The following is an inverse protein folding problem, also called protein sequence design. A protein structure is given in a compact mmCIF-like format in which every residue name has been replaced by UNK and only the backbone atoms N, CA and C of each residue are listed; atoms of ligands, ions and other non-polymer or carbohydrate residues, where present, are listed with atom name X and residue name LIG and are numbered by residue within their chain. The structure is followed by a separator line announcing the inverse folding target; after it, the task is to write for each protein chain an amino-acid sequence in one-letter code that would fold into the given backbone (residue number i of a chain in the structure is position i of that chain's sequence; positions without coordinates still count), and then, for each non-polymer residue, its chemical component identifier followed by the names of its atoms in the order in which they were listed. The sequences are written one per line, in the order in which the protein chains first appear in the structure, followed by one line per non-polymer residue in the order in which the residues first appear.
data_IF_021889743266
#
_entry.id   IF_021889743266
#
_cell.length_a   1.000
_cell.length_b   1.000
_cell.length_c   1.000
_cell.angle_alpha   90.00
_cell.angle_beta   90.00
_cell.angle_gamma   90.00
#
_symmetry.space_group_name_H-M   'P 1'
#
loop_
_entity.id
_entity.type
_entity.pdbx_description
1 polymer ?
#
# COMPACT_ATOMS: atom_id res chain seq x y z
N UNK A 1 -10.61 26.31 10.80
CA UNK A 1 -10.19 25.30 10.93
C UNK A 1 -9.20 24.59 10.14
N UNK A 2 -8.14 24.07 10.51
CA UNK A 2 -7.19 22.76 9.51
C UNK A 2 -7.96 21.68 9.25
N UNK A 3 -8.11 20.86 7.87
CA UNK A 3 -9.23 20.01 7.87
C UNK A 3 -8.58 18.93 8.40
N UNK A 4 -7.29 18.73 8.77
CA UNK A 4 -6.50 18.04 9.62
C UNK A 4 -6.93 17.38 10.95
N UNK A 5 -7.74 18.70 12.19
CA UNK A 5 -8.06 18.24 13.18
C UNK A 5 -9.80 17.64 13.40
N UNK A 6 -10.85 17.78 11.93
CA UNK A 6 -11.92 17.30 12.09
C UNK A 6 -11.80 15.71 12.19
N UNK A 7 -12.66 15.17 13.65
CA UNK A 7 -12.41 13.73 13.69
C UNK A 7 -13.76 13.24 14.26
N UNK A 8 -14.24 12.25 14.25
CA UNK A 8 -15.69 12.18 14.64
C UNK A 8 -15.17 11.04 15.73
N UNK A 9 -15.89 10.79 16.90
CA UNK A 9 -15.78 10.52 17.83
C UNK A 9 -16.84 9.63 18.98
N UNK A 10 -16.85 8.42 18.88
CA UNK A 10 -18.22 7.19 19.61
C UNK A 10 -18.16 8.14 21.22
N UNK A 11 -19.42 8.12 21.77
CA UNK A 11 -19.53 8.79 23.40
C UNK A 11 -19.36 7.71 24.34
N UNK A 12 -18.70 7.91 25.26
CA UNK A 12 -18.12 7.01 26.06
C UNK A 12 -18.72 6.14 27.09
N UNK A 13 -20.57 6.98 27.36
CA UNK A 13 -21.26 6.18 27.69
C UNK A 13 -21.71 4.81 26.42
N UNK A 14 -21.84 5.00 24.92
CA UNK A 14 -21.94 3.99 24.58
C UNK A 14 -21.00 2.92 24.23
N UNK A 15 -19.57 2.85 24.51
CA UNK A 15 -18.47 2.51 24.60
C UNK A 15 -19.03 1.47 26.06
N UNK A 16 -19.17 2.22 26.94
CA UNK A 16 -19.23 1.70 27.90
C UNK A 16 -20.07 -0.07 28.26
N UNK A 17 -20.93 -0.22 27.59
CA UNK A 17 -21.38 -1.30 26.96
C UNK A 17 -20.22 -2.39 26.63
N UNK A 18 -19.27 -2.55 25.85
CA UNK A 18 -18.49 -3.02 25.55
C UNK A 18 -16.85 -3.22 26.31
N UNK A 19 -16.66 -2.22 26.95
CA UNK A 19 -15.26 -2.30 27.66
C UNK A 19 -15.43 -3.53 28.66
N UNK A 20 -14.60 -4.12 28.75
CA UNK A 20 -14.18 -5.23 28.98
C UNK A 20 -15.00 -6.91 28.91
N UNK A 21 -15.91 -6.43 28.15
CA UNK A 21 -16.30 -7.53 27.18
C UNK A 21 -15.48 -8.80 25.70
N UNK A 22 -16.46 -9.19 25.62
CA UNK A 22 -15.91 -10.40 24.12
C UNK A 22 -17.48 -10.31 23.69
N UNK A 23 -17.87 -10.41 21.96
CA UNK A 23 -18.35 -11.02 21.18
C UNK A 23 -18.50 -12.53 21.37
N UNK A 24 -19.65 -12.97 20.95
CA UNK A 24 -19.53 -14.49 20.70
C UNK A 24 -18.52 -15.13 19.87
N UNK A 25 -17.55 -15.00 19.95
CA UNK A 25 -16.08 -15.91 18.76
C UNK A 25 -16.39 -16.93 18.69
N UNK A 26 -16.43 -17.70 17.24
CA UNK A 26 -16.12 -18.89 17.29
C UNK A 26 -14.84 -19.67 17.28
N UNK A 27 -14.91 -20.74 17.41
CA UNK A 27 -14.07 -21.43 17.82
C UNK A 27 -12.34 -21.12 18.39
N UNK A 28 -12.15 -20.47 16.84
CA UNK A 28 -10.86 -19.74 16.23
C UNK A 28 -10.41 -18.19 16.56
N UNK A 29 -11.69 -17.85 16.84
CA UNK A 29 -11.92 -16.14 16.25
C UNK A 29 -11.49 -16.11 17.28
N UNK A 30 -10.94 -15.32 18.54
CA UNK A 30 -10.41 -14.97 19.18
C UNK A 30 -9.06 -14.66 18.99
N UNK A 31 -8.56 -15.69 18.70
CA UNK A 31 -6.71 -16.41 18.93
C UNK A 31 -6.69 -15.54 17.31
N UNK A 32 -7.58 -15.91 16.01
CA UNK A 32 -7.34 -15.31 15.11
C UNK A 32 -7.49 -13.78 15.04
N UNK A 33 -7.89 -12.99 15.65
CA UNK A 33 -8.07 -11.64 15.91
C UNK A 33 -7.14 -11.08 16.53
N UNK A 34 -6.34 -11.82 18.05
CA UNK A 34 -5.44 -11.15 18.51
C UNK A 34 -4.13 -10.88 17.52
N UNK A 35 -3.57 -12.21 17.15
CA UNK A 35 -2.67 -12.67 16.01
C UNK A 35 -2.73 -11.54 14.70
N UNK A 36 -3.78 -10.93 14.28
CA UNK A 36 -3.85 -10.86 13.04
C UNK A 36 -4.23 -9.38 12.87
N UNK A 37 -5.52 -9.28 13.63
CA UNK A 37 -6.49 -7.73 13.62
C UNK A 37 -5.91 -6.32 14.75
N UNK A 38 -5.83 -6.76 15.97
CA UNK A 38 -5.16 -6.40 17.13
C UNK A 38 -3.96 -5.52 17.05
N UNK A 39 -4.10 -4.63 16.99
CA UNK A 39 -2.68 -3.56 17.01
C UNK A 39 -2.33 -3.43 18.31
N UNK A 40 -0.64 -3.89 18.66
CA UNK A 40 0.07 -3.25 19.68
C UNK A 40 0.87 -2.09 20.04
N UNK A 41 0.06 -1.28 20.88
CA UNK A 41 0.79 -0.08 21.04
C UNK A 41 1.49 -0.39 22.75
N UNK A 42 2.99 -0.07 22.70
CA UNK A 42 3.57 -0.34 24.05
C UNK A 42 3.62 -1.16 24.64
N UNK A 43 3.44 -2.06 24.20
CA UNK A 43 3.32 -3.45 24.75
C UNK A 43 1.86 -3.83 25.02
N UNK A 44 1.02 -3.38 24.79
CA UNK A 44 0.02 -3.62 24.81
C UNK A 44 -1.17 -3.72 23.87
N UNK A 45 -1.80 -4.78 23.29
CA UNK A 45 -2.94 -5.18 22.44
C UNK A 45 -4.13 -4.80 22.25
N UNK A 46 -4.63 -4.65 21.09
CA UNK A 46 -5.87 -3.68 21.54
C UNK A 46 -7.15 -5.26 21.62
N UNK A 47 -8.06 -5.10 22.68
CA UNK A 47 -9.27 -5.68 22.68
C UNK A 47 -10.36 -5.20 21.56
N UNK A 48 -11.04 -6.41 21.19
CA UNK A 48 -12.10 -6.35 19.70
C UNK A 48 -12.94 -4.97 19.90
N UNK A 49 -13.10 -4.77 21.23
CA UNK A 49 -14.12 -3.33 21.36
C UNK A 49 -13.18 -1.76 20.86
N UNK A 50 -11.87 -2.28 20.69
CA UNK A 50 -11.05 -1.00 20.75
C UNK A 50 -10.81 -1.26 19.31
N UNK A 51 -10.68 -1.99 18.55
CA UNK A 51 -10.49 -1.95 17.61
C UNK A 51 -11.76 -1.73 16.42
N UNK A 52 -12.99 -1.98 16.90
CA UNK A 52 -14.27 -1.27 16.80
C UNK A 52 -14.17 0.07 16.76
N UNK A 53 -14.11 0.91 17.55
CA UNK A 53 -14.02 1.96 18.17
C UNK A 53 -13.27 3.10 17.06
N UNK A 54 -11.84 2.46 16.68
CA UNK A 54 -10.42 2.43 15.73
C UNK A 54 -11.17 2.48 14.72
N UNK A 55 -11.82 1.63 14.33
CA UNK A 55 -12.34 1.29 12.87
C UNK A 55 -13.75 2.02 12.41
N UNK A 56 -14.29 2.59 13.23
CA UNK A 56 -15.52 3.07 12.91
C UNK A 56 -15.43 4.45 13.12
N UNK A 57 -14.76 4.80 14.19
CA UNK A 57 -14.10 6.34 14.03
C UNK A 57 -13.89 6.58 12.70
N UNK A 58 -12.43 5.95 12.09
CA UNK A 58 -12.22 6.14 11.06
C UNK A 58 -12.95 6.16 10.24
N UNK A 59 -13.96 5.42 10.06
CA UNK A 59 -15.06 5.39 8.88
C UNK A 59 -15.65 6.61 8.81
N UNK A 60 -16.14 7.09 10.09
CA UNK A 60 -16.81 8.30 10.15
C UNK A 60 -16.24 9.82 10.13
N UNK A 61 -14.94 9.68 10.41
CA UNK A 61 -14.02 10.76 10.20
C UNK A 61 -13.67 10.92 8.72
N UNK A 62 -12.78 10.07 8.20
CA UNK A 62 -13.13 10.12 6.99
C UNK A 62 -14.52 10.68 5.90
N UNK A 63 -15.52 10.33 6.10
CA UNK A 63 -16.79 11.00 5.99
C UNK A 63 -17.01 12.00 6.26
N UNK A 64 -16.74 12.08 7.42
CA UNK A 64 -16.85 13.90 7.83
C UNK A 64 -15.83 14.72 7.29
N UNK A 65 -14.59 14.47 6.85
CA UNK A 65 -13.73 15.19 6.42
C UNK A 65 -14.16 15.18 4.82
N UNK A 66 -14.54 14.39 4.16
CA UNK A 66 -15.18 14.47 2.70
C UNK A 66 -16.24 15.43 2.40
N UNK A 67 -17.36 15.21 3.70
CA UNK A 67 -18.11 16.22 3.60
C UNK A 67 -17.70 17.91 3.45
N UNK A 68 -17.04 18.39 5.08
CA UNK A 68 -16.21 19.00 5.16
C UNK A 68 -15.32 19.82 3.72
N UNK A 69 -14.74 18.95 3.35
CA UNK A 69 -14.04 19.49 2.22
C UNK A 69 -14.39 19.92 1.18
N UNK A 70 -16.09 19.30 0.87
CA UNK A 70 -16.48 19.45 -0.52
C UNK A 70 -17.93 20.47 -0.17
N UNK A 71 -17.69 20.85 0.78
CA UNK A 71 -19.28 22.16 1.64
C UNK A 71 -20.10 21.36 1.20
N UNK A 72 -20.42 19.72 1.65
CA UNK A 72 -21.77 19.30 1.54
C UNK A 72 -22.27 18.34 2.98
N UNK A 73 -23.44 18.59 3.10
CA UNK A 73 -24.02 18.53 4.80
C UNK A 73 -23.97 17.53 5.52
N UNK A 74 -23.56 17.69 6.42
CA UNK A 74 -23.00 17.20 7.64
C UNK A 74 -24.27 17.11 9.02
N UNK A 75 -24.91 15.64 8.90
CA UNK A 75 -25.92 15.40 10.01
C UNK A 75 -25.66 14.52 10.82
N UNK A 76 -24.80 15.81 11.86
CA UNK A 76 -23.87 14.71 13.23
C UNK A 76 -25.58 13.71 13.77
N UNK A 77 -26.33 14.03 14.62
CA UNK A 77 -27.48 13.10 15.36
C UNK A 77 -27.55 11.81 14.21
N UNK A 78 -27.52 12.02 12.69
CA UNK A 78 -27.42 11.01 12.46
C UNK A 78 -25.94 10.03 12.07
N UNK A 79 -25.37 10.46 11.89
CA UNK A 79 -23.73 10.29 11.89
C UNK A 79 -23.78 9.18 12.96
N UNK A 80 -24.20 9.59 14.50
CA UNK A 80 -23.74 9.42 15.42
C UNK A 80 -24.90 7.98 15.66
N UNK A 81 -26.18 7.61 15.35
CA UNK A 81 -26.85 6.88 15.34
C UNK A 81 -26.54 5.79 14.65
N UNK A 82 -25.85 6.28 13.42
CA UNK A 82 -25.15 5.02 12.14
C UNK A 82 -24.16 4.60 12.82
N UNK A 83 -23.41 5.54 12.86
CA UNK A 83 -21.84 4.59 13.92
C UNK A 83 -22.40 3.37 14.91
N UNK A 84 -23.07 4.16 16.08
CA UNK A 84 -23.61 3.20 16.92
C UNK A 84 -24.00 1.98 16.30
N UNK A 85 -24.99 2.02 15.56
CA UNK A 85 -25.51 0.66 14.50
C UNK A 85 -24.34 -0.21 13.61
N UNK A 86 -23.36 0.89 13.53
CA UNK A 86 -22.52 -0.07 12.88
C UNK A 86 -21.60 -1.41 13.63
N UNK A 87 -21.46 -0.22 14.73
CA UNK A 87 -20.21 -1.09 16.18
C UNK A 87 -21.21 -2.42 16.23
N UNK A 88 -22.63 -2.03 16.18
CA UNK A 88 -23.86 -2.80 17.27
C UNK A 88 -23.55 -4.27 16.44
N UNK A 89 -24.00 -3.99 14.71
CA UNK A 89 -23.31 -5.24 13.73
C UNK A 89 -22.28 -5.86 13.58
N UNK A 90 -20.79 -4.71 13.91
CA UNK A 90 -19.82 -5.43 13.44
C UNK A 90 -19.55 -6.15 15.27
N UNK A 91 -19.86 -6.06 16.18
CA UNK A 91 -20.33 -6.12 17.25
C UNK A 91 -20.54 -7.87 17.33
N UNK A 92 -21.86 -8.01 16.89
CA UNK A 92 -22.58 -9.09 16.54
C UNK A 92 -21.77 -10.09 15.72
N UNK A 93 -21.15 -9.31 14.99
CA UNK A 93 -20.31 -10.21 13.51
C UNK A 93 -21.55 -10.17 12.04
N UNK A 94 -22.71 -9.57 12.65
CA UNK A 94 -23.61 -9.39 11.11
C UNK A 94 -22.67 -9.43 9.60
N UNK A 95 -21.38 -8.13 10.33
CA UNK A 95 -20.47 -8.50 9.17
C UNK A 95 -19.36 -7.46 9.48
N UNK A 96 -18.24 -7.52 8.69
CA UNK A 96 -16.93 -7.17 8.84
C UNK A 96 -16.32 -6.54 7.81
N UNK A 97 -15.41 -5.30 8.07
CA UNK A 97 -14.81 -4.67 6.76
C UNK A 97 -13.65 -6.16 6.66
N UNK A 98 -13.37 -5.31 5.08
CA UNK A 98 -12.18 -6.47 5.19
C UNK A 98 -11.04 -6.49 5.95
N UNK A 99 -10.26 -7.49 5.99
CA UNK A 99 -9.23 -7.54 6.82
C UNK A 99 -8.33 -6.23 7.15
N UNK A 100 -7.94 -5.69 5.84
CA UNK A 100 -7.20 -4.90 6.09
C UNK A 100 -8.03 -3.69 6.50
N UNK A 101 -8.97 -3.32 6.48
CA UNK A 101 -10.22 -2.38 7.24
C UNK A 101 -10.21 -2.74 9.22
N UNK A 102 -9.92 -3.55 9.43
CA UNK A 102 -9.84 -3.92 10.86
C UNK A 102 -8.26 -3.72 11.15
N UNK A 103 -7.16 -3.77 10.31
CA UNK A 103 -5.94 -3.20 10.74
C UNK A 103 -5.74 -2.13 10.65
N UNK A 104 -6.23 -1.12 9.72
CA UNK A 104 -5.94 0.22 8.95
C UNK A 104 -6.56 1.27 9.53
N UNK A 105 -8.17 0.89 9.15
CA UNK A 105 -9.36 2.06 9.54
C UNK A 105 -9.21 2.51 10.53
N UNK A 106 -8.83 4.02 10.26
CA UNK A 106 -8.96 4.82 12.07
C UNK A 106 -7.08 5.06 12.37
N UNK A 107 -6.36 4.49 11.58
CA UNK A 107 -4.83 4.72 12.09
C UNK A 107 -4.66 6.05 11.76
N UNK A 108 -3.22 6.64 12.30
CA UNK A 108 -2.77 7.80 11.67
C UNK A 108 -2.31 7.54 10.58
N UNK A 109 -1.79 6.21 10.12
CA UNK A 109 -1.06 6.12 9.07
C UNK A 109 -2.10 6.07 7.82
N UNK A 110 -3.30 5.77 8.16
CA UNK A 110 -4.09 6.41 6.91
C UNK A 110 -3.98 8.06 6.29
N UNK A 111 -4.39 8.71 7.42
CA UNK A 111 -4.62 9.81 7.29
C UNK A 111 -3.24 10.81 6.75
N UNK A 112 -1.94 10.53 6.99
CA UNK A 112 -0.79 10.71 6.81
C UNK A 112 -0.54 10.33 5.20
N UNK A 113 -0.61 9.15 4.92
CA UNK A 113 -0.07 8.23 3.83
C UNK A 113 -1.24 8.07 2.76
N UNK A 114 -2.74 8.49 3.12
CA UNK A 114 -3.68 8.47 2.06
C UNK A 114 -3.94 6.87 2.46
N UNK A 115 -5.22 6.61 1.02
CA UNK A 115 -6.58 5.60 1.31
C UNK A 115 -5.77 4.34 0.51
N UNK A 116 -4.64 4.07 -0.06
CA UNK A 116 -4.27 3.02 -0.60
C UNK A 116 -4.10 1.80 0.32
N UNK A 117 -3.92 2.25 1.55
CA UNK A 117 -3.69 1.18 2.36
C UNK A 117 -5.02 0.49 3.21
N UNK A 118 -6.28 1.31 2.61
CA UNK A 118 -7.48 0.69 3.10
C UNK A 118 -8.04 -0.15 2.07
N UNK A 119 -7.14 -0.15 0.76
CA UNK A 119 -7.87 -1.16 -0.08
C UNK A 119 -6.97 -2.25 -0.14
N UNK A 120 -7.65 -3.84 -0.73
CA UNK A 120 -6.86 -5.01 -0.48
C UNK A 120 -6.70 -5.06 -2.04
N UNK A 121 -7.25 -5.00 -2.93
CA UNK A 121 -6.96 -5.08 -4.41
C UNK A 121 -7.01 -4.04 -5.44
N UNK A 122 -5.74 -3.83 -6.29
CA UNK A 122 -6.26 -2.85 -7.19
C UNK A 122 -5.85 -3.84 -8.83
N UNK A 123 -6.44 -2.45 -10.33
CA UNK A 123 -5.70 -3.17 -11.21
C UNK A 123 -5.13 -2.35 -12.28
N UNK A 124 -4.39 -2.51 -12.76
CA UNK A 124 -3.78 -1.05 -13.49
C UNK A 124 -3.75 -1.85 -15.11
N UNK A 125 -3.65 -0.95 -16.16
CA UNK A 125 -4.08 -1.14 -17.33
C UNK A 125 -2.22 -0.95 -18.13
N UNK A 126 -1.93 -1.95 -18.94
CA UNK A 126 -0.63 -1.84 -19.73
C UNK A 126 -1.26 -0.96 -20.99
N UNK A 127 -2.15 -0.52 -21.48
CA UNK A 127 -2.68 0.36 -22.56
C UNK A 127 -2.01 0.95 -23.20
N UNK A 128 -1.40 2.11 -22.44
CA UNK A 128 -0.76 3.33 -22.66
C UNK A 128 0.79 3.21 -22.48
N UNK A 129 1.22 1.89 -22.38
CA UNK A 129 2.84 1.88 -22.02
C UNK A 129 3.75 3.08 -23.36
N UNK A 130 2.98 3.37 -24.00
CA UNK A 130 3.74 4.06 -25.62
C UNK A 130 3.90 5.46 -24.92
N UNK A 131 2.83 6.12 -24.41
CA UNK A 131 3.09 7.34 -23.27
C UNK A 131 3.90 7.34 -21.66
N UNK A 132 3.80 6.75 -21.07
CA UNK A 132 4.80 6.07 -20.24
C UNK A 132 4.99 4.81 -20.00
N UNK A 133 6.14 4.38 -20.24
CA UNK A 133 6.63 2.84 -20.20
C UNK A 133 6.59 2.65 -18.77
N UNK A 134 7.03 3.17 -17.94
CA UNK A 134 7.12 2.98 -16.46
C UNK A 134 6.00 2.83 -15.81
N UNK A 135 4.59 3.75 -15.85
CA UNK A 135 3.79 4.12 -15.34
C UNK A 135 2.79 2.43 -14.20
N UNK A 136 2.37 1.93 -15.10
CA UNK A 136 1.96 1.09 -14.74
C UNK A 136 2.74 -0.38 -13.92
N UNK A 137 3.91 -0.46 -14.24
CA UNK A 137 5.05 -1.30 -13.00
C UNK A 137 4.96 -0.15 -11.99
N UNK A 138 5.74 0.72 -11.99
CA UNK A 138 5.52 2.09 -11.00
C UNK A 138 4.32 2.20 -10.04
N UNK A 139 2.84 2.12 -10.26
CA UNK A 139 1.62 1.58 -9.75
C UNK A 139 1.60 0.46 -9.42
N UNK A 140 2.16 -1.02 -9.78
CA UNK A 140 2.59 -2.34 -9.20
C UNK A 140 3.30 -1.98 -8.45
N UNK A 141 4.36 -1.84 -8.17
CA UNK A 141 5.21 -1.31 -6.80
C UNK A 141 4.97 -0.88 -5.71
N UNK A 142 4.41 0.43 -6.16
CA UNK A 142 4.10 0.72 -5.19
C UNK A 142 2.59 0.45 -4.36
N UNK A 143 1.38 0.04 -4.67
CA UNK A 143 0.71 -0.15 -4.42
C UNK A 143 0.84 -1.82 -3.67
N UNK A 144 1.53 -2.69 -3.93
CA UNK A 144 2.34 -3.52 -3.61
C UNK A 144 3.30 -3.73 -2.54
N UNK A 145 3.96 -2.32 -2.46
CA UNK A 145 4.96 -2.16 -1.28
C UNK A 145 3.65 -1.75 -0.09
N UNK A 146 2.41 -1.16 -0.51
CA UNK A 146 1.15 -1.22 0.71
C UNK A 146 0.58 -2.46 0.82
N UNK A 147 1.32 -3.65 0.22
CA UNK A 147 0.29 -4.79 0.10
C UNK A 147 -0.82 -5.18 0.12
N UNK A 148 -1.42 -4.05 -1.12
CA UNK A 148 -2.37 -4.27 -2.21
C UNK A 148 -2.24 -5.27 -3.53
N UNK A 149 -3.11 -5.93 -3.51
CA UNK A 149 -2.66 -6.99 -4.47
C UNK A 149 -2.88 -6.30 -5.77
N UNK A 150 -2.59 -6.11 -6.90
CA UNK A 150 -2.52 -5.57 -8.15
C UNK A 150 -2.27 -6.59 -9.22
N UNK A 151 -4.14 -6.66 -10.06
CA UNK A 151 -3.81 -7.16 -11.31
C UNK A 151 -3.83 -5.99 -12.49
N UNK A 152 -2.92 -6.57 -13.97
CA UNK A 152 -2.92 -6.28 -14.87
C UNK A 152 -3.08 -6.91 -16.28
N UNK A 153 -3.14 -6.06 -16.93
CA UNK A 153 -3.67 -6.51 -18.43
C UNK A 153 -1.98 -6.67 -19.26
N UNK A 154 -1.81 -7.00 -20.20
CA UNK A 154 -0.88 -7.05 -21.40
C UNK A 154 -1.42 -6.08 -22.70
N UNK A 155 -2.17 -5.18 -22.69
CA UNK A 155 -3.37 -4.48 -23.91
C UNK A 155 -1.77 -3.76 -24.29
N UNK A 156 -0.35 -3.54 -23.34
CA UNK A 156 0.43 -2.80 -23.95
C UNK A 156 1.77 -3.79 -25.34
N UNK A 157 1.48 -4.83 -25.13
CA UNK A 157 1.87 -5.59 -25.95
C UNK A 157 1.88 -5.14 -26.73
N UNK A 158 3.08 -4.98 -28.16
CA UNK A 158 3.45 -4.34 -29.35
C UNK A 158 3.80 -2.75 -29.36
N UNK A 159 3.47 -2.01 -28.45
CA UNK A 159 3.39 -0.55 -28.02
C UNK A 159 4.65 0.07 -27.98
N UNK A 160 5.55 -0.26 -27.49
CA UNK A 160 6.72 -0.33 -27.53
C UNK A 160 8.05 -0.62 -28.14
N UNK A 161 8.68 -0.20 -28.77
CA UNK A 161 9.98 -0.67 -28.94
C UNK A 161 11.10 -0.28 -28.08
N UNK A 162 12.02 -1.15 -27.31
CA UNK A 162 12.79 -0.65 -26.53
C UNK A 162 14.61 -0.34 -27.52
N UNK A 163 14.60 0.67 -26.79
CA UNK A 163 15.84 1.03 -27.47
C UNK A 163 17.22 1.20 -26.60
N UNK A 164 18.08 1.16 -27.24
CA UNK A 164 19.52 0.97 -26.25
C UNK A 164 19.87 2.56 -25.72
N UNK A 165 19.59 2.37 -24.44
CA UNK A 165 19.59 3.56 -23.50
C UNK A 165 20.95 4.93 -23.82
N UNK A 166 21.07 6.13 -23.63
CA UNK A 166 22.09 6.29 -23.45
C UNK A 166 22.55 6.43 -21.99
N UNK A 167 23.74 6.28 -21.43
CA UNK A 167 24.14 6.26 -20.53
C UNK A 167 25.08 7.72 -19.79
N UNK A 168 24.47 7.85 -18.61
CA UNK A 168 25.17 9.04 -17.65
C UNK A 168 26.78 8.38 -16.85
N UNK A 169 27.53 8.60 -16.55
CA UNK A 169 28.44 8.80 -16.21
C UNK A 169 28.12 9.65 -14.50
N UNK A 170 26.96 9.13 -13.74
CA UNK A 170 26.51 9.93 -12.92
C UNK A 170 26.39 8.31 -11.68
N UNK A 171 26.02 9.08 -10.57
CA UNK A 171 25.27 8.17 -9.46
C UNK A 171 24.07 7.95 -9.18
N UNK A 172 23.25 7.50 -9.72
CA UNK A 172 21.70 7.18 -8.84
C UNK A 172 21.68 6.82 -7.56
N UNK A 173 21.65 7.98 -6.45
CA UNK A 173 21.41 7.51 -5.51
C UNK A 173 19.63 7.09 -4.73
N UNK A 174 19.80 6.14 -4.26
CA UNK A 174 18.41 5.40 -3.89
C UNK A 174 18.18 6.23 -2.30
N UNK A 175 16.90 6.43 -2.65
CA UNK A 175 16.61 7.04 -0.80
C UNK A 175 15.74 5.49 -0.13
N UNK A 176 15.83 5.42 1.02
CA UNK A 176 15.39 5.09 2.16
C UNK A 176 13.97 4.60 2.01
N UNK A 177 12.99 5.11 1.03
CA UNK A 177 11.69 5.50 0.94
C UNK A 177 11.51 4.51 0.00
N UNK A 178 9.70 4.39 -0.17
CA UNK A 178 9.53 3.54 -0.60
C UNK A 178 9.13 3.92 -2.13
N UNK A 179 8.91 5.37 -2.13
CA UNK A 179 9.10 6.39 -3.20
C UNK A 179 10.44 6.42 -4.16
N UNK A 180 11.83 6.24 -3.68
CA UNK A 180 13.02 5.92 -3.77
C UNK A 180 13.23 4.62 -5.26
N UNK A 181 12.73 3.32 -4.19
CA UNK A 181 12.65 2.54 -4.77
C UNK A 181 12.01 2.48 -6.37
N UNK A 182 11.21 3.22 -6.40
CA UNK A 182 9.81 3.82 -7.34
C UNK A 182 10.83 4.30 -8.10
N UNK A 183 11.62 5.58 -7.79
CA UNK A 183 12.17 6.25 -9.04
C UNK A 183 13.31 5.43 -9.65
N UNK A 184 14.05 4.88 -8.84
CA UNK A 184 14.92 3.76 -9.39
C UNK A 184 14.19 3.03 -10.59
N UNK A 185 12.83 2.33 -10.40
CA UNK A 185 12.29 1.46 -11.02
C UNK A 185 11.93 2.12 -12.42
N UNK A 186 11.52 3.84 -12.29
CA UNK A 186 10.74 4.33 -13.67
C UNK A 186 12.22 4.84 -14.17
N UNK A 187 13.52 5.07 -13.34
CA UNK A 187 14.60 5.19 -14.32
C UNK A 187 14.88 4.66 -14.79
N UNK A 188 14.74 3.07 -14.72
CA UNK A 188 15.28 1.79 -15.31
C UNK A 188 14.42 1.55 -16.85
N UNK A 189 13.08 1.96 -16.33
CA UNK A 189 12.27 1.58 -17.30
C UNK A 189 12.26 2.40 -18.21
N UNK A 190 12.16 3.90 -17.88
CA UNK A 190 12.03 5.30 -18.91
C UNK A 190 13.58 5.51 -19.65
N UNK A 191 14.61 4.37 -19.35
CA UNK A 191 16.01 4.74 -20.25
C UNK A 191 15.65 3.95 -20.91
N UNK A 192 15.14 2.75 -21.16
CA UNK A 192 14.63 2.17 -22.26
C UNK A 192 13.92 2.25 -23.22
N UNK A 193 12.97 3.60 -22.56
CA UNK A 193 12.20 4.04 -23.44
C UNK A 193 12.51 5.26 -24.31
N UNK A 194 13.63 5.74 -23.72
CA UNK A 194 14.77 6.85 -24.24
C UNK A 194 13.76 7.73 -23.75
N UNK A 195 13.43 8.00 -22.71
CA UNK A 195 13.01 9.28 -21.75
C UNK A 195 14.20 10.19 -21.97
N UNK A 196 14.61 8.92 -20.14
CA UNK A 196 15.68 9.50 -19.57
C UNK A 196 16.92 8.63 -19.85
N UNK A 197 18.25 8.96 -19.71
CA UNK A 197 19.29 8.34 -19.46
C UNK A 197 19.34 7.64 -18.31
N UNK A 198 20.06 5.72 -18.70
CA UNK A 198 20.60 5.22 -17.64
C UNK A 198 21.65 5.70 -17.16
N UNK A 199 21.44 5.57 -15.45
CA UNK A 199 22.73 6.25 -14.82
C UNK A 199 23.88 4.34 -14.59
N UNK A 200 24.99 5.38 -14.90
CA UNK A 200 26.33 3.82 -14.68
C UNK A 200 26.18 2.98 -13.64
N UNK A 201 26.02 3.51 -12.32
CA UNK A 201 26.39 3.53 -11.32
C UNK A 201 25.20 3.70 -10.37
N UNK A 202 24.52 2.61 -9.09
CA UNK A 202 23.28 3.02 -8.29
C UNK A 202 24.21 3.14 -6.84
N UNK A 203 23.55 3.78 -6.26
CA UNK A 203 23.95 3.71 -5.28
C UNK A 203 23.14 3.74 -4.10
N UNK A 204 23.02 2.53 -3.44
CA UNK A 204 22.07 1.52 -2.18
C UNK A 204 22.37 1.99 -1.13
N UNK A 205 23.53 2.38 -0.79
CA UNK A 205 23.91 2.86 0.52
C UNK A 205 23.29 3.59 1.96
N UNK A 206 21.89 3.98 1.36
CA UNK A 206 20.89 4.75 2.34
C UNK A 206 20.14 3.75 2.26
N UNK A 207 19.73 2.70 1.74
CA UNK A 207 18.74 1.47 1.94
C UNK A 207 18.63 0.74 3.25
N UNK A 208 17.57 0.86 3.98
CA UNK A 208 17.99 0.25 5.57
C UNK A 208 18.19 -0.96 5.07
N UNK A 209 19.26 -1.83 5.84
CA UNK A 209 19.53 -3.07 6.41
C UNK A 209 18.50 -4.09 6.46
N UNK A 210 18.81 -5.39 6.37
CA UNK A 210 17.87 -6.31 6.64
C UNK A 210 17.69 -6.10 8.18
N UNK A 211 16.60 -6.67 8.75
CA UNK A 211 16.09 -6.52 9.65
C UNK A 211 15.61 -5.48 10.63
N UNK A 212 16.12 -3.71 9.91
CA UNK A 212 15.25 -2.58 10.14
C UNK A 212 14.23 -2.54 10.42
N UNK A 213 13.34 -1.64 11.28
CA UNK A 213 12.41 -1.66 11.93
C UNK A 213 11.37 -1.12 10.45
N UNK A 214 10.29 -1.40 9.99
CA UNK A 214 9.51 -0.77 9.36
C UNK A 214 8.42 0.27 9.95
N UNK A 215 8.75 1.69 9.78
CA UNK A 215 7.28 2.25 10.71
C UNK A 215 5.65 2.33 10.08
N UNK A 216 4.85 2.24 10.67
CA UNK A 216 3.32 2.40 10.24
C UNK A 216 3.02 1.50 9.56
N UNK A 217 3.11 0.44 8.46
CA UNK A 217 3.09 -0.88 8.29
C UNK A 217 3.36 -2.21 9.35
N UNK A 218 4.11 -1.86 10.48
CA UNK A 218 4.63 -3.49 10.51
C UNK A 218 5.67 -4.17 9.80
N UNK A 219 6.41 -5.07 10.88
CA UNK A 219 7.33 -5.44 10.10
C UNK A 219 8.91 -5.10 10.25
N UNK A 220 9.98 -5.94 9.56
CA UNK A 220 11.52 -5.17 9.32
C UNK A 220 11.32 -5.73 7.61
N UNK A 221 12.52 -4.58 7.38
CA UNK A 221 13.46 -4.56 5.83
C UNK A 221 13.74 -5.39 5.89
N UNK A 222 13.85 -6.29 4.51
CA UNK A 222 14.43 -6.93 3.72
C UNK A 222 16.32 -6.95 3.40
N UNK A 223 16.62 -5.50 3.26
CA UNK A 223 17.98 -4.81 2.70
C UNK A 223 17.38 -4.20 1.66
N UNK A 224 18.73 -3.98 0.69
CA UNK A 224 18.59 -3.33 -0.69
C UNK A 224 18.56 -4.58 -1.49
N UNK A 225 19.46 -5.98 -1.32
CA UNK A 225 18.90 -7.24 -1.97
C UNK A 225 17.83 -7.33 -3.07
N UNK A 226 16.94 -7.41 -2.30
CA UNK A 226 15.51 -7.70 -3.32
C UNK A 226 15.33 -7.19 -4.50
N UNK A 227 16.07 -5.31 -4.12
CA UNK A 227 15.63 -4.35 -5.29
C UNK A 227 16.77 -4.67 -6.15
N UNK A 228 18.02 -4.58 -6.18
CA UNK A 228 19.21 -5.00 -6.67
C UNK A 228 19.03 -6.43 -7.32
N UNK A 229 17.99 -7.01 -7.22
CA UNK A 229 18.16 -8.49 -7.96
C UNK A 229 17.10 -8.02 -8.82
N UNK A 230 15.88 -6.95 -8.45
CA UNK A 230 15.15 -6.88 -9.19
C UNK A 230 15.58 -6.12 -11.04
N UNK A 231 16.61 -4.79 -10.02
CA UNK A 231 17.12 -3.65 -10.98
C UNK A 231 17.80 -4.80 -12.14
N UNK A 232 18.45 -5.44 -11.58
CA UNK A 232 19.60 -6.03 -12.65
C UNK A 232 19.10 -7.21 -13.67
N UNK A 233 17.93 -8.34 -13.10
CA UNK A 233 16.80 -8.81 -13.99
C UNK A 233 16.05 -7.81 -14.66
N UNK A 234 15.74 -6.94 -14.31
CA UNK A 234 14.71 -6.02 -15.47
C UNK A 234 15.58 -5.41 -15.98
N UNK A 235 16.92 -4.97 -15.73
CA UNK A 235 17.82 -4.19 -17.09
C UNK A 235 18.26 -5.53 -17.61
N UNK A 236 18.54 -6.71 -17.31
CA UNK A 236 19.15 -7.79 -18.16
C UNK A 236 17.89 -8.12 -19.29
N UNK A 237 16.54 -8.43 -18.84
CA UNK A 237 15.80 -8.58 -19.52
C UNK A 237 15.48 -7.59 -20.81
N UNK A 238 15.54 -6.52 -20.25
CA UNK A 238 15.52 -4.95 -21.63
C UNK A 238 16.46 -5.39 -22.67
N UNK A 239 17.85 -5.75 -22.10
CA UNK A 239 19.18 -5.59 -22.93
C UNK A 239 18.81 -6.47 -24.31
N UNK A 240 18.19 -7.48 -23.88
CA UNK A 240 18.04 -8.55 -24.86
C UNK A 240 16.79 -8.29 -25.65
N UNK A 241 16.13 -7.10 -24.86
CA UNK A 241 15.08 -6.62 -25.90
C UNK A 241 15.49 -5.75 -26.95
N UNK A 242 16.37 -4.97 -26.81
CA UNK A 242 16.91 -4.28 -27.77
C UNK A 242 16.78 -4.03 -29.10
N UNK A 243 15.97 -2.76 -29.54
CA UNK A 243 15.71 -2.92 -31.08
C UNK A 243 13.94 -3.71 -31.09
N UNK A 244 13.64 -4.33 -30.57
CA UNK A 244 12.42 -5.20 -30.36
C UNK A 244 11.50 -4.60 -30.02
N UNK A 245 9.86 -5.08 -30.06
CA UNK A 245 9.01 -4.12 -29.70
C UNK A 245 8.47 -5.55 -28.22
N UNK A 246 8.16 -4.93 -27.05
CA UNK A 246 7.66 -5.37 -26.00
C UNK A 246 6.57 -6.44 -26.50
N UNK A 247 6.67 -7.61 -25.57
CA UNK A 247 5.75 -8.24 -25.74
C UNK A 247 4.81 -9.28 -24.37
N UNK A 248 3.78 -9.34 -24.72
CA UNK A 248 3.05 -10.06 -23.17
C UNK A 248 4.00 -10.80 -22.05
N UNK A 249 4.77 -11.40 -22.89
CA UNK A 249 5.99 -12.56 -22.18
C UNK A 249 6.52 -11.14 -21.05
N UNK A 250 7.32 -10.36 -21.80
CA UNK A 250 8.41 -9.24 -21.13
C UNK A 250 7.19 -8.06 -20.05
N UNK A 251 6.19 -7.75 -20.55
CA UNK A 251 5.11 -7.14 -19.32
C UNK A 251 4.97 -8.12 -18.11
N UNK A 252 4.62 -9.17 -18.71
CA UNK A 252 4.31 -10.60 -17.57
C UNK A 252 5.58 -10.74 -16.05
N UNK A 253 6.63 -10.76 -17.01
CA UNK A 253 8.12 -11.05 -16.37
C UNK A 253 8.30 -9.76 -15.65
N UNK A 254 8.30 -8.59 -16.04
CA UNK A 254 8.57 -7.44 -15.21
C UNK A 254 7.38 -7.05 -13.98
N UNK A 255 6.94 -7.34 -14.56
CA UNK A 255 5.33 -7.50 -13.14
C UNK A 255 5.46 -8.53 -12.48
N UNK A 256 6.27 -9.83 -12.71
CA UNK A 256 6.46 -10.99 -12.03
C UNK A 256 7.83 -10.17 -10.96
N UNK A 257 9.27 -9.71 -11.67
CA UNK A 257 10.39 -9.31 -11.19
C UNK A 257 9.83 -8.30 -10.16
N UNK A 258 9.12 -7.64 -9.85
CA UNK A 258 8.52 -6.71 -9.19
C UNK A 258 7.58 -7.26 -8.09
N UNK A 259 6.95 -8.37 -8.42
CA UNK A 259 5.86 -9.14 -7.31
C UNK A 259 7.23 -9.21 -6.45
N UNK A 260 8.49 -10.64 -7.00
CA UNK A 260 9.35 -11.01 -6.47
C UNK A 260 10.08 -10.18 -5.15
N UNK A 261 10.59 -8.72 -5.55
CA UNK A 261 11.03 -8.19 -5.35
C UNK A 261 10.34 -7.82 -3.96
N UNK A 262 9.20 -7.38 -4.00
CA UNK A 262 8.30 -7.12 -2.98
C UNK A 262 7.53 -7.82 -2.00
N UNK A 263 7.59 -9.61 -2.39
CA UNK A 263 7.01 -10.46 -1.77
C UNK A 263 8.64 -10.69 -0.56
N UNK A 264 9.72 -10.45 -1.51
CA UNK A 264 10.85 -10.67 -0.41
C UNK A 264 11.16 -9.31 0.53
N UNK A 265 10.85 -7.85 -0.11
CA UNK A 265 10.75 -6.85 0.25
C UNK A 265 9.66 -6.89 1.69
N UNK A 266 8.66 -7.46 1.93
CA UNK A 266 7.47 -6.71 2.77
C UNK A 266 7.81 -8.14 3.50
N UNK A 267 8.10 -8.10 4.44
CA UNK A 267 8.08 -9.07 6.21
C UNK A 267 6.48 -8.77 6.63
N UNK A 268 5.46 -9.69 5.69
CA UNK A 268 4.33 -9.72 6.68
C UNK A 268 4.23 -10.91 6.91
N UNK A 269 5.55 -11.14 7.86
CA UNK A 269 5.29 -12.47 8.92
C UNK A 269 5.68 -12.21 10.35
#
# INVERSE_FOLDING_TARGET
MSVEKIRFELGEEFLSKYKGKQPKWGPLGYVTYKRTYSRSENGTSEEYWQTLKRVIEGTFTIQKRHCNRNNLPWNAPKARKSAEKMYDLMWEFKFTPPGRGLWMAGTDYIYNKGSAPLNNCAYVSTENLNIDFAEPFCFLMDMSMLGVGVGGDCKGAGKVTIKDPSEVDEVFKVEDTREGWIELLRMLLNSYSGEVCLYKKIDYSEVRKKGAKIKGFGGVSSGPEPLIEMYDDINTLLQSRIGKKVTSSDIVDIFNLIGRCVVSGNVRR
#
